data_IF_930294101308
#
_entry.id   IF_930294101308
#
_cell.length_a   1.000
_cell.length_b   1.000
_cell.length_c   1.000
_cell.angle_alpha   90.00
_cell.angle_beta   90.00
_cell.angle_gamma   90.00
#
_symmetry.space_group_name_H-M   'P 1'
#
loop_
_entity.id
_entity.type
_entity.pdbx_description
1 polymer ?
#
# COMPACT_ATOMS: atom_id res chain seq x y z
N UNK A 1 17.29 10.19 -0.95
CA UNK A 1 17.39 9.07 -0.86
C UNK A 1 17.38 8.66 -1.87
N UNK A 2 17.56 7.66 -3.00
CA UNK A 2 17.74 7.08 -4.27
C UNK A 2 16.34 7.00 -5.02
N UNK A 3 15.90 6.89 -5.61
CA UNK A 3 14.45 6.75 -6.68
C UNK A 3 14.32 4.91 -6.73
N UNK A 4 13.56 4.41 -6.85
CA UNK A 4 13.40 3.33 -7.08
C UNK A 4 13.61 3.23 -8.76
N UNK A 5 14.22 2.35 -9.15
CA UNK A 5 14.82 1.55 -10.45
C UNK A 5 14.08 1.94 -11.24
N UNK A 6 12.36 0.99 -11.30
CA UNK A 6 11.06 0.87 -11.89
C UNK A 6 10.62 2.31 -12.43
N UNK A 7 10.72 2.80 -10.75
CA UNK A 7 9.75 4.15 -11.11
C UNK A 7 10.74 4.83 -11.95
N UNK A 8 11.68 5.50 -12.06
CA UNK A 8 12.46 6.05 -13.04
C UNK A 8 12.55 5.27 -14.50
N UNK A 9 12.59 3.98 -15.15
CA UNK A 9 11.80 3.65 -16.00
C UNK A 9 10.89 4.28 -16.36
N UNK A 10 9.70 4.01 -15.97
CA UNK A 10 8.59 3.95 -16.39
C UNK A 10 8.30 5.41 -16.43
N UNK A 11 8.62 6.38 -15.66
CA UNK A 11 8.50 7.94 -16.45
C UNK A 11 9.14 8.16 -17.52
N UNK A 12 10.60 7.27 -17.79
CA UNK A 12 11.24 8.14 -18.86
C UNK A 12 10.40 7.46 -20.02
N UNK A 13 9.75 6.32 -20.00
CA UNK A 13 9.06 5.42 -20.88
C UNK A 13 7.35 6.18 -21.30
N UNK A 14 6.71 7.30 -20.30
CA UNK A 14 5.85 7.79 -20.24
C UNK A 14 4.74 6.73 -19.81
N UNK A 15 5.06 5.56 -19.05
CA UNK A 15 3.97 4.37 -18.63
C UNK A 15 3.58 4.91 -17.70
N UNK A 16 1.96 5.01 -17.42
CA UNK A 16 1.09 5.19 -16.32
C UNK A 16 1.45 3.43 -15.37
N UNK A 17 1.73 4.14 -13.99
CA UNK A 17 2.12 3.49 -12.89
C UNK A 17 1.29 3.79 -11.45
N UNK A 18 1.20 3.04 -10.73
CA UNK A 18 0.35 3.29 -9.57
C UNK A 18 1.15 1.91 -8.60
N UNK A 19 0.99 3.14 -6.53
CA UNK A 19 1.31 1.84 -6.18
C UNK A 19 -0.07 1.11 -5.42
N UNK A 20 -0.16 0.18 -4.86
CA UNK A 20 -0.78 -0.19 -4.02
C UNK A 20 -0.91 0.70 -2.57
N UNK A 21 -2.42 0.57 -1.79
CA UNK A 21 -2.77 1.98 -1.08
C UNK A 21 -2.17 1.13 0.46
N UNK A 22 -1.16 -0.17 0.31
CA UNK A 22 -0.63 -1.08 1.88
C UNK A 22 -0.74 -0.08 3.20
N UNK A 23 -0.56 1.31 3.13
CA UNK A 23 -0.52 2.42 4.55
C UNK A 23 -2.06 2.00 4.85
N UNK A 24 -2.80 2.24 3.97
CA UNK A 24 -4.45 2.58 4.67
C UNK A 24 -4.70 1.06 5.50
N UNK A 25 -4.19 -0.59 5.08
CA UNK A 25 -4.74 -1.34 5.97
C UNK A 25 -3.89 -2.42 6.83
N UNK A 26 -1.97 -1.69 6.10
CA UNK A 26 -1.41 -2.61 7.21
C UNK A 26 -0.37 -1.74 7.58
N UNK A 27 0.17 -1.78 8.63
CA UNK A 27 1.25 -1.02 9.26
C UNK A 27 2.97 -1.89 8.55
N UNK A 28 3.59 -1.62 8.16
CA UNK A 28 4.64 -2.07 8.25
C UNK A 28 5.62 -1.52 9.39
N UNK A 29 6.90 -2.66 9.68
CA UNK A 29 7.41 -2.63 11.09
C UNK A 29 8.60 -1.74 10.21
N UNK A 30 9.24 -1.06 11.05
CA UNK A 30 10.16 -0.20 10.72
C UNK A 30 11.48 -0.63 10.05
N UNK A 31 12.00 -1.80 10.18
CA UNK A 31 13.15 -2.51 9.37
C UNK A 31 12.31 -3.23 7.90
N UNK A 32 11.22 -3.47 7.73
CA UNK A 32 10.55 -3.93 6.56
C UNK A 32 10.43 -2.92 5.66
N UNK A 33 11.08 -3.53 4.03
CA UNK A 33 10.40 -2.57 3.13
C UNK A 33 9.14 -2.90 2.61
N UNK A 34 8.37 -1.98 2.12
CA UNK A 34 6.91 -2.00 1.20
C UNK A 34 7.33 -2.81 -0.51
N UNK A 35 8.59 -3.28 -0.68
CA UNK A 35 8.54 -4.07 -1.35
C UNK A 35 8.14 -5.36 -1.46
N UNK A 36 7.10 -5.89 -2.24
CA UNK A 36 6.78 -7.13 -2.32
C UNK A 36 7.33 -8.13 -3.44
N UNK A 37 7.61 -9.21 -3.21
CA UNK A 37 8.45 -10.31 -4.59
C UNK A 37 7.14 -10.06 -5.68
N UNK A 38 7.23 -10.73 -7.04
CA UNK A 38 6.31 -10.54 -7.88
C UNK A 38 5.23 -11.70 -7.50
N UNK A 39 5.72 -12.81 -7.32
CA UNK A 39 4.21 -13.26 -6.61
C UNK A 39 3.30 -13.23 -6.10
N UNK A 40 3.32 -12.13 -4.86
CA UNK A 40 2.65 -11.60 -3.97
C UNK A 40 1.88 -10.18 -4.77
N UNK A 41 2.63 -10.18 -5.76
CA UNK A 41 2.12 -8.84 -6.62
C UNK A 41 0.58 -9.86 -6.96
N UNK A 42 1.14 -11.09 -8.04
CA UNK A 42 0.47 -11.69 -8.87
C UNK A 42 -0.62 -11.61 -8.19
N UNK A 43 -0.95 -12.80 -6.41
CA UNK A 43 -1.67 -12.92 -6.09
C UNK A 43 -2.80 -11.89 -5.18
N UNK A 44 -1.90 -11.16 -5.25
CA UNK A 44 -2.73 -9.54 -4.85
C UNK A 44 -3.53 -9.11 -5.74
N UNK A 45 -3.26 -9.18 -6.82
CA UNK A 45 -3.98 -8.47 -8.05
C UNK A 45 -5.35 -9.57 -8.64
N UNK A 46 -4.84 -10.59 -8.02
CA UNK A 46 -6.00 -11.91 -8.96
C UNK A 46 -7.10 -12.02 -7.70
N UNK A 47 -6.19 -11.94 -6.56
CA UNK A 47 -7.27 -12.13 -5.10
C UNK A 47 -8.63 -10.28 -5.56
N UNK A 48 -7.96 -9.25 -5.58
CA UNK A 48 -8.70 -8.48 -6.10
C UNK A 48 -9.41 -8.08 -7.09
N UNK A 49 -8.96 -8.96 -7.94
CA UNK A 49 -9.79 -9.19 -9.41
C UNK A 49 -11.36 -9.90 -9.14
N UNK A 50 -10.97 -11.04 -8.12
CA UNK A 50 -11.83 -12.21 -7.55
C UNK A 50 -12.77 -11.53 -6.66
N UNK A 51 -12.41 -10.51 -5.88
CA UNK A 51 -13.36 -10.09 -4.60
C UNK A 51 -13.46 -8.87 -4.72
N UNK A 52 -13.16 -8.00 -5.49
CA UNK A 52 -12.83 -6.51 -5.23
C UNK A 52 -12.22 -6.09 -3.35
N UNK A 53 -11.91 -6.71 -2.74
CA UNK A 53 -11.51 -6.22 -1.33
C UNK A 53 -9.83 -6.58 -1.23
N UNK A 54 -9.53 -5.06 -0.59
CA UNK A 54 -8.12 -5.23 -0.30
C UNK A 54 -7.78 -5.51 1.10
N UNK A 55 -8.83 -6.07 2.02
CA UNK A 55 -8.44 -6.78 2.94
C UNK A 55 -7.87 -8.10 2.98
N UNK A 56 -8.61 -8.72 2.07
CA UNK A 56 -8.41 -9.64 1.45
C UNK A 56 -7.27 -10.45 1.04
N UNK A 57 -7.13 -9.46 -0.51
CA UNK A 57 -5.96 -8.89 -0.44
C UNK A 57 -3.94 -9.08 -0.41
N UNK A 58 -4.44 -7.82 0.83
CA UNK A 58 -3.48 -8.02 1.44
C UNK A 58 -3.07 -8.84 2.72
N UNK A 59 -3.86 -10.23 2.86
CA UNK A 59 -3.13 -11.26 3.15
C UNK A 59 -2.22 -12.07 3.01
N UNK A 60 -1.73 -11.41 1.42
CA UNK A 60 -0.45 -12.18 0.75
C UNK A 60 0.80 -11.06 1.02
N UNK A 61 0.37 -10.48 2.13
CA UNK A 61 1.87 -9.77 2.67
C UNK A 61 2.35 -10.31 3.76
N UNK A 62 3.52 -10.99 3.72
CA UNK A 62 3.87 -11.84 5.13
C UNK A 62 3.69 -11.24 6.38
N UNK A 63 3.40 -12.38 7.29
CA UNK A 63 2.98 -11.21 8.56
C UNK A 63 4.56 -10.83 9.38
N UNK A 64 5.61 -11.32 9.45
CA UNK A 64 6.44 -10.69 10.08
C UNK A 64 6.68 -9.66 9.61
N UNK A 65 6.10 -8.80 8.19
CA UNK A 65 5.96 -7.58 7.76
C UNK A 65 5.56 -6.52 8.69
N UNK A 66 4.49 -7.37 9.13
CA UNK A 66 3.39 -6.42 9.56
C UNK A 66 3.45 -6.37 10.90
N UNK A 67 3.49 -5.19 11.51
CA UNK A 67 3.25 -4.53 13.03
C UNK A 67 1.86 -4.32 13.62
N UNK A 68 0.87 -4.20 12.59
CA UNK A 68 -0.61 -4.18 13.11
C UNK A 68 -1.74 -4.10 11.43
N UNK A 69 -2.70 -4.81 11.43
CA UNK A 69 -3.35 -4.73 10.65
C UNK A 69 -4.84 -3.96 10.69
N UNK A 70 -5.04 -3.07 10.35
CA UNK A 70 -6.17 -1.99 10.76
C UNK A 70 -7.32 -2.54 10.20
N UNK A 71 -8.56 -2.86 10.92
CA UNK A 71 -10.13 -4.02 10.89
C UNK A 71 -10.36 -2.46 9.95
N UNK A 72 -11.89 -2.96 9.31
CA UNK A 72 -12.33 -2.88 8.26
C UNK A 72 -13.50 -1.21 8.49
N UNK A 73 -13.35 -0.91 9.15
CA UNK A 73 -13.86 0.57 9.67
C UNK A 73 -13.65 1.86 9.32
N UNK A 74 -12.61 1.32 8.08
CA UNK A 74 -12.11 2.65 7.11
C UNK A 74 -12.94 2.88 5.62
N UNK A 75 -14.23 2.62 5.74
CA UNK A 75 -14.71 2.86 4.50
C UNK A 75 -15.78 4.25 4.80
N UNK A 76 -15.93 5.04 6.03
CA UNK A 76 -16.79 6.23 5.46
C UNK A 76 -15.34 8.00 5.38
N UNK A 77 -15.68 8.14 4.33
CA UNK A 77 -14.97 9.31 4.28
C UNK A 77 -14.68 10.33 4.37
N UNK A 78 -14.69 10.39 6.01
CA UNK A 78 -14.27 11.15 7.28
C UNK A 78 -12.91 11.20 7.81
N UNK A 79 -11.81 9.72 7.30
CA UNK A 79 -11.27 10.03 8.02
C UNK A 79 -9.36 9.69 7.10
N UNK A 80 -9.59 10.61 6.23
CA UNK A 80 -8.74 11.14 4.96
C UNK A 80 -8.34 12.32 5.43
N UNK A 81 -9.31 12.88 5.78
CA UNK A 81 -9.07 14.31 5.84
C UNK A 81 -8.04 14.56 7.02
N UNK A 82 -8.18 14.11 8.34
CA UNK A 82 -7.89 14.55 9.73
C UNK A 82 -6.13 14.35 10.05
N UNK A 83 -5.94 13.34 8.97
CA UNK A 83 -4.28 12.46 9.20
C UNK A 83 -3.59 13.33 8.37
N UNK A 84 -3.84 14.02 7.33
CA UNK A 84 -2.90 14.60 6.21
C UNK A 84 -3.27 16.31 6.15
N UNK A 85 -3.85 16.40 7.14
CA UNK A 85 -3.84 18.39 7.57
C UNK A 85 -2.39 18.45 8.67
N UNK A 86 -1.52 18.89 8.00
CA UNK A 86 -0.66 19.29 8.92
C UNK A 86 -0.76 20.11 9.56
N UNK A 87 -1.02 20.83 11.33
CA UNK A 87 -1.00 21.71 11.57
C UNK A 87 0.18 22.72 11.31
N UNK A 88 -1.04 23.76 10.90
CA UNK A 88 0.13 25.12 10.52
C UNK A 88 -0.04 25.62 11.96
N UNK A 89 1.66 25.40 12.52
CA UNK A 89 1.62 26.41 13.75
C UNK A 89 1.77 28.26 13.78
N UNK A 90 1.17 28.53 14.38
CA UNK A 90 0.92 29.63 14.93
C UNK A 90 1.37 30.23 16.33
#
# INVERSE_FOLDING_TARGET
>A
GKKPLTFGKAKRENIKHQRFPIDRYVKFGGGSGKSLTIDQVYNILMTLKHTGSWVEAFKYIPDRKIVERYSEKIDTKQHVHEKYVQPTFK
#
